data_IF_451931706281
#
_entry.id   IF_451931706281
#
_cell.length_a   1.000
_cell.length_b   1.000
_cell.length_c   1.000
_cell.angle_alpha   90.00
_cell.angle_beta   90.00
_cell.angle_gamma   90.00
#
_symmetry.space_group_name_H-M   'P 1'
#
loop_
_entity.id
_entity.type
_entity.pdbx_description
1 polymer ?
#
# COMPACT_ATOMS: atom_id res chain seq x y z
N UNK A 1 26.14 23.14 -27.19
CA UNK A 1 25.60 21.93 -25.98
C UNK A 1 25.33 22.99 -25.09
N UNK A 2 23.98 22.44 -24.79
CA UNK A 2 22.86 23.29 -24.43
C UNK A 2 23.09 22.73 -22.58
N UNK A 3 24.13 23.46 -21.77
CA UNK A 3 23.94 23.42 -20.65
C UNK A 3 23.40 23.96 -19.87
N UNK A 4 22.04 23.34 -18.77
CA UNK A 4 20.77 23.70 -17.95
C UNK A 4 21.70 24.49 -16.96
N UNK A 5 20.64 25.47 -17.07
CA UNK A 5 21.04 26.83 -16.21
C UNK A 5 20.88 27.00 -14.63
N UNK A 6 21.49 27.69 -14.32
CA UNK A 6 21.29 27.32 -12.36
C UNK A 6 19.76 26.93 -11.92
N UNK A 7 19.12 28.30 -12.59
CA UNK A 7 17.90 28.18 -12.32
C UNK A 7 16.52 27.31 -12.77
N UNK A 8 16.91 26.55 -13.98
CA UNK A 8 16.30 25.32 -14.17
C UNK A 8 16.76 24.22 -13.26
N UNK A 9 17.48 23.94 -12.74
CA UNK A 9 18.20 23.32 -11.50
C UNK A 9 17.50 23.73 -10.63
N UNK A 10 16.96 24.66 -9.84
CA UNK A 10 16.48 24.83 -8.52
C UNK A 10 15.05 24.90 -8.70
N UNK A 11 14.31 25.08 -10.34
CA UNK A 11 13.18 24.61 -10.35
C UNK A 11 12.51 23.21 -10.57
N UNK A 12 13.74 22.64 -11.24
CA UNK A 12 13.58 21.29 -10.69
C UNK A 12 13.66 20.74 -9.53
N UNK A 13 14.60 20.90 -8.30
CA UNK A 13 14.41 20.56 -7.41
C UNK A 13 13.03 20.81 -6.77
N UNK A 14 12.62 21.90 -6.60
CA UNK A 14 11.30 22.66 -6.08
C UNK A 14 10.37 21.71 -6.97
N UNK A 15 9.82 21.23 -7.90
CA UNK A 15 9.25 20.21 -8.49
C UNK A 15 9.52 18.84 -8.18
N UNK A 16 10.82 18.44 -7.93
CA UNK A 16 11.23 17.52 -7.08
C UNK A 16 10.47 17.25 -5.72
N UNK A 17 10.58 18.37 -5.03
CA UNK A 17 10.18 18.34 -3.46
C UNK A 17 8.65 18.32 -3.58
N UNK A 18 7.89 18.90 -4.23
CA UNK A 18 6.53 19.12 -4.36
C UNK A 18 6.10 17.92 -4.53
N UNK A 19 6.50 17.22 -5.49
CA UNK A 19 6.22 15.66 -5.92
C UNK A 19 6.60 14.95 -5.12
N UNK A 20 7.33 15.05 -4.33
CA UNK A 20 7.79 14.09 -2.70
C UNK A 20 6.67 14.34 -1.75
N UNK A 21 6.65 15.73 -1.58
CA UNK A 21 5.05 16.21 -0.90
C UNK A 21 3.95 15.44 -1.05
N UNK A 22 3.53 15.62 -2.43
CA UNK A 22 2.57 15.12 -3.16
C UNK A 22 2.61 13.41 -3.09
N UNK A 23 3.65 13.15 -3.22
CA UNK A 23 3.57 11.55 -3.01
C UNK A 23 3.57 11.49 -1.18
N UNK A 24 3.50 12.21 -0.57
CA UNK A 24 2.93 11.68 0.82
C UNK A 24 1.43 11.85 0.58
N UNK A 25 0.75 11.69 -0.32
CA UNK A 25 -0.23 11.73 -0.49
C UNK A 25 -0.82 10.38 -1.53
N UNK A 26 0.51 10.19 -2.16
CA UNK A 26 0.76 8.64 -2.52
C UNK A 26 0.77 7.91 -0.96
N UNK A 27 -0.20 6.17 -1.43
CA UNK A 27 -0.10 5.51 -0.48
C UNK A 27 1.53 5.08 -0.29
N UNK A 28 2.26 5.64 -0.12
CA UNK A 28 3.77 5.11 -0.13
C UNK A 28 4.17 4.25 1.31
N UNK A 29 3.94 3.33 1.41
CA UNK A 29 4.38 2.75 2.46
C UNK A 29 3.92 2.54 3.48
N UNK A 30 2.87 3.04 4.20
CA UNK A 30 2.55 2.38 5.60
C UNK A 30 2.96 0.66 5.46
N UNK A 31 4.11 0.78 6.13
CA UNK A 31 4.48 -0.50 6.90
C UNK A 31 2.87 -0.87 7.54
N UNK A 32 1.68 -0.97 7.05
CA UNK A 32 0.34 -1.90 7.12
C UNK A 32 0.66 -2.87 7.84
N UNK A 33 0.52 -3.12 8.94
CA UNK A 33 0.61 -4.25 10.02
C UNK A 33 -0.63 -5.17 8.97
N UNK A 34 -0.38 -5.56 7.89
CA UNK A 34 -1.12 -6.40 7.15
C UNK A 34 -1.19 -7.51 8.12
N UNK A 35 -2.49 -8.11 8.66
CA UNK A 35 -3.11 -9.40 9.12
C UNK A 35 -3.09 -9.94 8.16
N UNK A 36 -1.75 -11.36 8.15
CA UNK A 36 -2.10 -12.76 7.80
C UNK A 36 -3.55 -13.12 7.81
N UNK A 37 -4.63 -13.37 7.24
CA UNK A 37 -5.76 -13.89 7.09
C UNK A 37 -5.62 -15.23 6.16
N UNK A 38 -6.64 -16.05 7.04
CA UNK A 38 -6.74 -17.47 6.10
C UNK A 38 -8.42 -18.31 6.73
N UNK A 39 -8.91 -18.89 5.48
CA UNK A 39 -10.19 -19.29 5.61
C UNK A 39 -10.00 -20.71 5.13
N UNK A 40 -10.84 -21.12 5.94
CA UNK A 40 -11.02 -22.74 5.57
C UNK A 40 -12.38 -23.09 4.34
N UNK A 41 -12.83 -21.98 3.95
CA UNK A 41 -14.13 -21.84 3.58
C UNK A 41 -13.63 -20.92 1.97
N UNK A 42 -12.90 -21.62 1.00
CA UNK A 42 -12.34 -20.93 -0.42
C UNK A 42 -13.91 -20.62 -0.86
N UNK A 43 -13.83 -19.06 -1.36
CA UNK A 43 -15.23 -18.78 -2.14
C UNK A 43 -15.84 -20.00 -3.32
N UNK A 44 -14.07 -20.39 -4.05
CA UNK A 44 -14.61 -21.13 -4.88
C UNK A 44 -13.58 -22.37 -5.62
N UNK A 45 -13.37 -23.53 -5.87
CA UNK A 45 -12.19 -24.66 -5.65
C UNK A 45 -11.06 -24.51 -6.26
N UNK A 46 -10.48 -24.35 -5.41
CA UNK A 46 -8.35 -23.77 -5.59
C UNK A 46 -8.22 -22.10 -5.71
N UNK A 47 -9.49 -21.37 -4.85
CA UNK A 47 -9.25 -20.09 -4.45
C UNK A 47 -8.04 -19.86 -3.47
N UNK A 48 -6.92 -19.08 -3.40
CA UNK A 48 -6.88 -18.49 -2.24
C UNK A 48 -7.11 -18.49 -1.23
N UNK A 49 -6.61 -19.93 0.11
CA UNK A 49 -7.35 -19.56 1.09
C UNK A 49 -6.37 -18.35 2.22
N UNK A 50 -5.58 -17.68 1.85
CA UNK A 50 -4.91 -17.01 2.34
C UNK A 50 -4.73 -15.73 1.89
N UNK A 51 -5.03 -14.44 2.44
CA UNK A 51 -4.74 -13.03 2.17
C UNK A 51 -4.33 -11.98 3.51
N UNK A 52 -3.99 -10.94 2.54
CA UNK A 52 -3.73 -9.99 3.81
C UNK A 52 -4.22 -8.65 3.66
N UNK A 53 -4.91 -8.67 4.91
CA UNK A 53 -6.10 -7.79 5.61
C UNK A 53 -5.73 -6.58 6.19
N UNK A 54 -5.65 -5.59 6.31
CA UNK A 54 -5.69 -4.23 7.29
C UNK A 54 -6.42 -4.46 8.50
N UNK A 55 -5.88 -4.10 9.18
CA UNK A 55 -6.12 -4.35 11.17
C UNK A 55 -7.68 -3.98 11.30
N UNK A 56 -8.01 -2.72 10.60
CA UNK A 56 -9.20 -2.26 10.71
C UNK A 56 -10.34 -3.20 9.96
N UNK A 57 -9.82 -3.98 9.33
CA UNK A 57 -11.01 -4.67 8.44
C UNK A 57 -10.93 -6.49 8.84
N UNK A 58 -9.92 -6.59 9.44
CA UNK A 58 -9.96 -7.96 10.31
C UNK A 58 -11.20 -8.48 10.73
N UNK A 59 -11.73 -8.02 11.68
CA UNK A 59 -13.13 -8.54 12.32
C UNK A 59 -14.13 -8.82 11.35
N UNK A 60 -14.31 -7.81 10.44
CA UNK A 60 -15.21 -7.77 9.13
C UNK A 60 -14.77 -9.37 8.24
N UNK A 61 -13.59 -9.58 8.52
CA UNK A 61 -13.42 -10.88 7.72
C UNK A 61 -13.09 -12.18 8.18
N UNK A 62 -13.10 -11.68 9.77
CA UNK A 62 -13.63 -13.00 10.78
C UNK A 62 -14.98 -13.25 10.76
N UNK A 63 -16.30 -12.14 10.60
CA UNK A 63 -17.16 -12.20 10.02
C UNK A 63 -17.56 -13.25 8.93
N UNK A 64 -17.07 -13.33 8.10
CA UNK A 64 -16.66 -13.95 6.90
C UNK A 64 -16.46 -15.40 6.90
N UNK A 65 -15.72 -15.38 8.56
CA UNK A 65 -15.35 -17.05 8.67
C UNK A 65 -14.00 -17.37 8.06
N UNK A 66 -13.18 -16.00 7.79
CA UNK A 66 -11.58 -15.98 7.71
C UNK A 66 -11.12 -16.06 9.27
N UNK A 67 -9.89 -16.00 9.57
CA UNK A 67 -9.04 -16.42 11.16
C UNK A 67 -7.69 -15.75 10.91
N UNK A 68 -7.03 -15.27 11.80
CA UNK A 68 -5.96 -14.49 11.86
C UNK A 68 -4.59 -15.82 11.85
N UNK A 69 -3.70 -15.70 10.46
CA UNK A 69 -2.53 -16.58 10.80
C UNK A 69 -1.85 -16.58 11.93
N UNK A 70 -1.77 -16.65 13.05
CA UNK A 70 -0.72 -16.82 13.81
C UNK A 70 0.90 -17.05 14.13
#
# INVERSE_FOLDING_TARGET
MAGLTKEQRAERAAAKLATVQVDANTPAQQEQQLVAMITDFPAFPGAPNTANVHPDEVENWKAHGWKEME
#
